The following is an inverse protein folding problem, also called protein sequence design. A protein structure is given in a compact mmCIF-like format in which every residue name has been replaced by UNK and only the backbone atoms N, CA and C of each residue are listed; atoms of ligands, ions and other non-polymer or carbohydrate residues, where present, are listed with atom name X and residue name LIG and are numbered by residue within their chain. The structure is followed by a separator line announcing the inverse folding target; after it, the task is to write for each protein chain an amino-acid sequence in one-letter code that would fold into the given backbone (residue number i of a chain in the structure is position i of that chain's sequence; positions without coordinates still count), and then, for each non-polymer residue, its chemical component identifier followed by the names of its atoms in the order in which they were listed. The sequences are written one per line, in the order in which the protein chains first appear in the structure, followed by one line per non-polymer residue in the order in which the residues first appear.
data_IF_891785080970
#
_entry.id   IF_891785080970
#
_cell.length_a   1.000
_cell.length_b   1.000
_cell.length_c   1.000
_cell.angle_alpha   90.00
_cell.angle_beta   90.00
_cell.angle_gamma   90.00
#
_symmetry.space_group_name_H-M   'P 1'
#
loop_
_entity.id
_entity.type
_entity.pdbx_description
1 polymer ?
#
# COMPACT_ATOMS: atom_id res chain seq x y z
N UNK A 1 18.98 -1.51 5.35
CA UNK A 1 17.18 -1.34 5.23
C UNK A 1 16.24 -2.22 4.74
N UNK A 2 15.00 -2.08 5.73
CA UNK A 2 14.08 -2.83 5.17
C UNK A 2 12.80 -2.06 5.37
N UNK A 3 11.55 -2.19 4.73
CA UNK A 3 10.39 -2.19 5.42
C UNK A 3 9.36 -3.13 5.65
N UNK A 4 8.88 -2.75 6.92
CA UNK A 4 8.38 -4.07 7.41
C UNK A 4 6.58 -3.58 7.85
N UNK A 5 5.36 -4.32 7.29
CA UNK A 5 4.72 -3.71 7.41
C UNK A 5 3.54 -5.20 8.38
N UNK A 6 2.42 -5.05 8.90
CA UNK A 6 1.58 -5.64 9.62
C UNK A 6 0.67 -5.45 8.47
N UNK A 7 -0.52 -6.43 8.81
CA UNK A 7 -1.59 -6.41 7.57
C UNK A 7 -3.16 -6.34 8.74
N UNK A 8 -4.21 -5.76 7.92
CA UNK A 8 -5.36 -5.95 8.43
C UNK A 8 -6.06 -7.06 8.27
N UNK A 9 -6.51 -7.50 9.14
CA UNK A 9 -7.44 -8.77 9.50
C UNK A 9 -8.81 -8.50 9.46
N UNK A 10 -9.30 -7.90 10.12
CA UNK A 10 -10.45 -7.60 10.47
C UNK A 10 -11.78 -6.26 9.80
N UNK A 11 -12.78 -6.27 9.69
CA UNK A 11 -13.38 -5.37 8.85
C UNK A 11 -13.53 -4.03 9.89
N UNK A 12 -13.76 -3.03 9.60
CA UNK A 12 -14.92 -2.06 10.51
C UNK A 12 -13.83 -1.96 11.79
N UNK A 13 -12.41 -1.81 11.37
CA UNK A 13 -11.93 -1.52 12.61
C UNK A 13 -11.81 -2.54 14.11
N UNK A 14 -11.87 -3.18 13.54
CA UNK A 14 -12.00 -4.54 15.03
C UNK A 14 -11.12 -4.99 15.33
N UNK A 15 -9.57 -4.35 14.97
CA UNK A 15 -8.76 -4.55 15.68
C UNK A 15 -7.73 -3.23 16.01
N UNK A 16 -6.52 -3.34 16.33
CA UNK A 16 -5.80 -2.40 16.42
C UNK A 16 -4.78 -2.00 15.00
N UNK A 17 -4.61 -0.26 15.47
CA UNK A 17 -4.19 0.32 13.69
C UNK A 17 -2.35 -0.24 13.28
N UNK A 18 -2.99 -0.49 12.63
CA UNK A 18 -1.65 -1.40 11.43
C UNK A 18 -0.70 -0.29 11.13
N UNK A 19 0.80 -1.00 10.69
CA UNK A 19 1.90 0.14 10.96
C UNK A 19 2.22 -0.64 9.67
N UNK A 20 3.61 0.36 9.62
CA UNK A 20 4.31 0.17 8.32
C UNK A 20 5.75 0.90 8.89
N UNK A 21 6.71 0.22 9.02
CA UNK A 21 8.21 0.92 9.26
C UNK A 21 9.22 0.98 8.48
N UNK A 22 9.87 1.91 8.55
CA UNK A 22 11.39 1.77 8.05
C UNK A 22 12.28 0.95 8.93
N UNK A 23 12.99 -0.36 8.75
CA UNK A 23 14.29 -0.71 9.54
C UNK A 23 15.49 -0.88 9.37
N UNK A 24 16.54 -0.24 10.26
CA UNK A 24 17.43 -0.22 9.82
C UNK A 24 17.87 -1.76 10.32
N UNK A 25 18.83 -2.56 9.50
CA UNK A 25 19.29 -3.72 9.67
C UNK A 25 20.60 -3.91 9.07
N UNK A 26 21.48 -2.79 9.33
CA UNK A 26 22.90 -3.23 9.02
C UNK A 26 23.75 -3.60 10.03
N UNK A 27 23.29 -4.08 11.00
CA UNK A 27 23.46 -5.26 11.78
C UNK A 27 22.53 -5.94 12.13
N UNK A 28 22.25 -7.46 11.41
CA UNK A 28 21.19 -8.05 11.23
C UNK A 28 21.05 -8.74 12.86
N UNK A 29 21.76 -8.64 13.88
CA UNK A 29 21.86 -9.16 15.22
C UNK A 29 21.06 -7.78 16.22
N UNK A 30 21.57 -6.43 15.67
CA UNK A 30 20.27 -5.70 16.25
C UNK A 30 19.64 -4.59 15.35
N UNK A 31 18.70 -4.92 15.09
CA UNK A 31 17.65 -4.03 14.23
C UNK A 31 16.74 -3.21 14.50
N UNK A 32 17.10 -1.93 13.90
CA UNK A 32 16.05 -0.90 14.95
C UNK A 32 15.28 -0.14 13.31
N UNK A 33 14.17 0.58 14.52
CA UNK A 33 12.85 1.10 13.87
C UNK A 33 13.65 2.29 13.71
N UNK A 34 13.42 2.84 12.22
CA UNK A 34 13.76 4.46 12.08
C UNK A 34 12.62 5.27 12.05
N UNK A 35 11.65 5.08 11.21
CA UNK A 35 10.31 5.54 11.31
C UNK A 35 9.10 5.05 11.21
N UNK A 36 8.27 5.76 10.75
CA UNK A 36 6.79 4.94 10.69
C UNK A 36 6.20 5.48 9.20
N UNK A 37 5.47 4.80 8.76
CA UNK A 37 4.84 5.59 6.83
C UNK A 37 3.31 6.59 7.89
N UNK A 38 3.41 7.73 7.18
CA UNK A 38 2.44 8.52 7.11
C UNK A 38 1.01 7.13 6.94
N UNK A 39 -0.20 7.56 7.76
CA UNK A 39 -1.43 6.69 7.46
C UNK A 39 -2.41 7.49 6.40
N UNK A 40 -2.64 6.46 5.06
CA UNK A 40 -3.57 7.48 4.32
C UNK A 40 -4.37 8.13 4.30
N UNK A 41 -4.83 9.37 3.98
CA UNK A 41 -5.67 10.44 4.31
C UNK A 41 -6.36 10.43 2.85
N UNK A 42 -7.98 10.53 2.94
CA UNK A 42 -9.20 10.91 1.66
C UNK A 42 -8.68 12.11 1.46
N UNK A 43 -8.82 12.41 -0.07
CA UNK A 43 -8.77 13.14 -0.44
C UNK A 43 -10.55 14.54 -0.21
N UNK A 44 -10.03 15.84 0.41
CA UNK A 44 -11.01 16.49 0.55
C UNK A 44 -12.42 16.48 -0.08
N UNK A 45 -13.70 16.39 -0.01
CA UNK A 45 -14.95 16.38 -0.51
C UNK A 45 -15.32 14.97 -0.90
N UNK A 46 -14.54 14.22 -0.22
CA UNK A 46 -15.30 12.15 -0.13
C UNK A 46 -16.13 12.23 1.17
N UNK A 47 -17.27 11.16 0.78
CA UNK A 47 -17.83 11.29 2.02
C UNK A 47 -17.40 10.76 3.38
N UNK A 48 -16.39 10.28 3.04
CA UNK A 48 -15.50 9.89 4.48
C UNK A 48 -14.80 10.88 5.02
N UNK A 49 -14.17 10.53 5.97
CA UNK A 49 -13.48 11.28 6.97
C UNK A 49 -11.78 11.07 6.81
N UNK A 50 -12.12 9.04 7.10
CA UNK A 50 -10.82 8.87 6.91
C UNK A 50 -11.04 7.56 6.55
N UNK A 51 -10.21 6.97 5.79
CA UNK A 51 -10.23 5.50 4.94
C UNK A 51 -10.85 4.04 6.01
N UNK A 52 -10.37 4.42 7.60
CA UNK A 52 -11.39 3.93 8.76
C UNK A 52 -12.82 3.75 8.65
N UNK A 53 -13.27 5.12 8.47
CA UNK A 53 -14.89 5.35 8.07
C UNK A 53 -15.49 4.80 6.74
N UNK A 54 -14.24 4.86 5.79
CA UNK A 54 -14.87 4.21 4.57
C UNK A 54 -15.53 2.90 4.49
N UNK A 55 -15.07 2.13 5.26
CA UNK A 55 -15.33 0.38 6.34
C UNK A 55 -14.49 -0.58 5.30
N UNK A 56 -14.67 -1.90 5.27
CA UNK A 56 -14.16 -2.85 4.78
C UNK A 56 -13.01 -2.82 5.74
N UNK A 57 -11.52 -3.14 5.12
CA UNK A 57 -10.55 -3.61 6.03
C UNK A 57 -9.74 -2.02 5.82
N UNK A 58 -8.54 -1.66 6.97
CA UNK A 58 -8.18 -0.50 6.46
C UNK A 58 -6.44 -0.64 7.32
N UNK A 59 -5.37 -0.77 6.46
CA UNK A 59 -4.07 -1.35 6.73
C UNK A 59 -3.74 -1.57 5.73
N UNK A 60 -2.32 -1.60 5.79
CA UNK A 60 -0.95 -2.14 5.17
C UNK A 60 -1.58 -3.66 4.61
N UNK A 61 -0.92 -4.45 3.50
CA UNK A 61 -1.03 -5.57 3.01
C UNK A 61 0.21 -5.94 2.27
N UNK A 62 0.45 -5.95 0.74
CA UNK A 62 1.62 -6.12 0.32
C UNK A 62 2.10 -5.17 -0.18
N UNK A 63 3.55 -5.39 -0.44
CA UNK A 63 4.41 -4.26 -0.90
C UNK A 63 5.32 -4.86 -2.25
N UNK A 64 5.74 -3.86 -3.29
CA UNK A 64 6.79 -4.99 -4.44
C UNK A 64 8.06 -4.89 -3.42
N UNK A 65 8.45 -6.11 -3.96
CA UNK A 65 9.99 -6.11 -3.64
C UNK A 65 10.69 -6.76 -5.01
N UNK A 66 11.78 -6.28 -4.78
CA UNK A 66 12.67 -6.75 -6.14
C UNK A 66 13.45 -8.02 -6.43
N UNK A 67 13.53 -8.46 -4.70
CA UNK A 67 14.00 -10.10 -4.21
C UNK A 67 15.12 -10.50 -5.43
N UNK A 68 15.84 -9.64 -6.07
CA UNK A 68 16.93 -9.88 -6.91
C UNK A 68 16.06 -10.79 -8.60
N UNK A 69 15.34 -10.48 -8.66
CA UNK A 69 13.70 -10.85 -10.09
C UNK A 69 15.06 -9.52 -10.67
N UNK A 70 15.26 -9.80 -11.91
CA UNK A 70 15.76 -8.91 -12.94
C UNK A 70 14.45 -8.50 -13.95
N UNK A 71 13.41 -9.46 -13.33
CA UNK A 71 12.17 -8.96 -14.65
C UNK A 71 11.12 -7.92 -13.17
N UNK A 72 11.61 -7.50 -12.18
CA UNK A 72 11.20 -6.62 -11.05
C UNK A 72 11.80 -5.80 -11.68
N UNK A 73 11.33 -4.45 -10.89
CA UNK A 73 11.65 -2.63 -11.01
C UNK A 73 12.41 -3.06 -9.79
N UNK A 74 13.73 -2.77 -9.60
CA UNK A 74 14.29 -2.07 -8.38
C UNK A 74 14.34 -0.97 -8.18
N UNK A 75 13.03 -0.35 -7.02
CA UNK A 75 13.04 0.77 -6.04
C UNK A 75 13.49 1.33 -5.17
N UNK A 76 14.56 2.36 -5.79
CA UNK A 76 15.77 2.48 -4.51
C UNK A 76 15.38 3.62 -3.26
N UNK A 77 14.49 4.52 -4.11
CA UNK A 77 14.27 5.73 -3.13
C UNK A 77 12.32 5.18 -2.91
N UNK A 78 11.77 4.79 -3.23
CA UNK A 78 10.34 4.71 -3.25
C UNK A 78 10.21 3.09 -2.77
N UNK A 79 8.95 3.46 -2.21
CA UNK A 79 7.58 2.01 -1.59
C UNK A 79 6.60 2.19 -1.78
N UNK A 80 6.20 1.04 -2.87
CA UNK A 80 4.88 0.58 -3.02
C UNK A 80 4.13 -0.30 -2.69
N UNK A 81 2.78 0.14 -1.88
CA UNK A 81 2.27 -0.86 -0.75
C UNK A 81 1.17 -0.63 -1.04
N UNK A 82 0.36 -1.90 -1.26
CA UNK A 82 -1.12 -1.95 -0.97
C UNK A 82 -1.56 -1.77 0.25
N UNK A 83 -3.08 -0.64 0.06
CA UNK A 83 -3.46 -0.84 1.42
C UNK A 83 -4.90 -0.69 1.40
N UNK A 84 -5.50 -2.12 1.34
CA UNK A 84 -7.11 -2.24 1.48
C UNK A 84 -7.91 -1.37 0.87
N UNK A 85 -8.48 -1.08 1.25
CA UNK A 85 -9.93 0.24 1.12
C UNK A 85 -9.12 1.74 0.85
N UNK A 86 -8.29 1.96 1.02
CA UNK A 86 -7.33 2.81 0.57
C UNK A 86 -6.25 2.92 -0.46
N UNK A 87 -6.48 1.58 -1.13
CA UNK A 87 -5.82 1.11 -2.52
C UNK A 87 -4.17 1.14 -2.38
N UNK A 88 -3.73 1.47 -4.03
CA UNK A 88 -2.34 1.95 -4.26
C UNK A 88 -1.55 2.67 -3.30
N UNK A 89 -0.18 2.87 -2.71
CA UNK A 89 0.18 3.96 -2.37
C UNK A 89 1.71 3.77 -2.94
N UNK A 90 2.30 5.18 -3.23
CA UNK A 90 3.62 5.15 -3.52
C UNK A 90 3.72 5.93 -2.46
N UNK A 91 5.43 5.65 -1.60
CA UNK A 91 5.86 7.09 -0.82
C UNK A 91 7.63 6.83 -1.36
N UNK A 92 7.93 7.82 -1.16
CA UNK A 92 9.17 8.63 -0.69
C UNK A 92 9.73 8.19 0.36
N UNK A 93 11.22 7.55 0.14
CA UNK A 93 12.23 6.97 1.12
C UNK A 93 13.35 7.74 0.97
N UNK A 94 13.53 8.41 0.48
CA UNK A 94 14.86 9.28 -0.02
C UNK A 94 15.05 9.46 1.27
N UNK A 95 14.22 10.43 2.24
CA UNK A 95 14.55 10.44 3.54
C UNK A 95 14.42 9.16 4.35
N UNK A 96 14.59 8.22 4.79
CA UNK A 96 14.15 6.88 5.32
C UNK A 96 13.61 7.58 7.07
N UNK A 97 14.05 8.76 7.82
CA UNK A 97 13.44 9.00 8.47
C UNK A 97 12.17 9.51 8.34
N UNK A 98 12.20 10.29 7.26
CA UNK A 98 10.72 11.28 7.03
C UNK A 98 9.83 10.59 5.87
N UNK A 99 9.08 9.05 5.90
CA UNK A 99 8.32 8.69 4.55
C UNK A 99 7.18 9.81 4.43
N UNK A 100 7.60 10.10 3.13
CA UNK A 100 5.96 11.11 2.64
C UNK A 100 5.42 10.57 1.44
N UNK A 101 3.73 10.78 1.35
CA UNK A 101 3.48 9.82 0.22
C UNK A 101 3.65 10.99 -0.83
N UNK A 102 3.92 10.20 -2.14
CA UNK A 102 4.28 10.72 -3.32
C UNK A 102 3.24 10.38 -4.38
N UNK A 103 2.29 9.42 -4.29
CA UNK A 103 1.08 9.51 -4.69
C UNK A 103 0.15 8.14 -4.24
N UNK A 104 -1.05 7.82 -4.86
CA UNK A 104 -2.03 7.27 -4.55
C UNK A 104 -2.99 6.98 -5.97
N UNK A 105 -3.47 6.15 -5.88
CA UNK A 105 -4.59 5.16 -6.92
C UNK A 105 -5.81 4.57 -5.68
N UNK A 106 -6.44 5.25 -6.05
CA UNK A 106 -7.69 4.72 -5.30
C UNK A 106 -9.26 4.64 -6.52
N UNK A 107 -9.88 3.58 -6.52
CA UNK A 107 -10.64 3.52 -7.70
C UNK A 107 -11.96 3.36 -7.13
N UNK A 108 -13.11 4.08 -7.99
CA UNK A 108 -14.38 3.63 -7.03
C UNK A 108 -14.73 2.39 -6.41
N UNK A 109 -15.28 2.37 -5.69
CA UNK A 109 -15.96 1.27 -4.49
C UNK A 109 -16.99 0.56 -5.69
N UNK A 110 -17.10 -0.91 -5.63
CA UNK A 110 -17.81 -1.36 -7.12
C UNK A 110 -19.40 -1.83 -6.56
N UNK A 111 -20.35 -1.38 -7.37
CA UNK A 111 -21.33 -1.47 -7.50
C UNK A 111 -22.05 -3.10 -7.41
N UNK A 112 -21.39 -3.74 -7.77
CA UNK A 112 -21.81 -5.12 -7.82
C UNK A 112 -20.81 -6.16 -6.70
N UNK A 113 -21.24 -6.99 -6.26
CA UNK A 113 -20.37 -8.23 -5.38
C UNK A 113 -20.26 -9.43 -6.42
N UNK A 114 -18.71 -9.00 -6.80
CA UNK A 114 -18.23 -10.17 -8.20
C UNK A 114 -17.35 -11.60 -6.93
N UNK A 115 -17.18 -11.54 -5.92
CA UNK A 115 -16.44 -11.84 -4.70
C UNK A 115 -17.08 -12.26 -3.85
N UNK A 116 -15.88 -12.96 -2.47
CA UNK A 116 -16.35 -13.85 -1.37
C UNK A 116 -16.68 -12.35 -0.42
N UNK A 117 -14.67 -11.79 -0.16
CA UNK A 117 -14.83 -10.51 0.96
C UNK A 117 -14.21 -9.43 -0.04
N UNK A 118 -14.65 -7.83 0.60
CA UNK A 118 -14.98 -8.07 2.65
C UNK A 118 -16.49 -8.04 1.80
N UNK A 119 -17.22 -7.54 3.25
CA UNK A 119 -18.49 -7.66 3.73
C UNK A 119 -19.19 -6.35 3.11
N UNK A 120 -19.12 -5.39 2.89
CA UNK A 120 -19.11 -3.64 2.30
C UNK A 120 -18.75 -3.90 0.91
N UNK A 121 -18.98 -3.01 -0.07
CA UNK A 121 -18.86 -2.90 -0.92
C UNK A 121 -17.97 -1.74 -0.98
N UNK A 122 -16.81 -1.85 -0.68
CA UNK A 122 -15.54 -1.23 -1.22
C UNK A 122 -14.72 -1.74 -1.48
N UNK A 123 -13.72 -0.71 -2.14
CA UNK A 123 -12.46 -1.01 -2.84
C UNK A 123 -11.61 -2.04 -1.83
N UNK A 124 -10.90 -2.83 -2.13
CA UNK A 124 -9.91 -4.19 -1.57
C UNK A 124 -8.59 -4.24 -2.24
N UNK A 125 -7.71 -3.40 -2.12
CA UNK A 125 -6.44 -3.56 -2.55
C UNK A 125 -5.59 -4.79 -1.87
N UNK A 126 -4.87 -5.67 -2.86
CA UNK A 126 -4.31 -7.15 -2.58
C UNK A 126 -2.75 -6.86 -2.76
N UNK A 127 -2.80 -7.22 -3.42
CA UNK A 127 -1.36 -7.30 -4.43
C UNK A 127 -0.71 -6.23 -5.38
N UNK A 128 0.62 -5.88 -4.93
CA UNK A 128 1.20 -5.56 -5.84
C UNK A 128 2.68 -6.15 -6.64
N UNK A 129 2.91 -5.90 -7.97
CA UNK A 129 4.28 -5.86 -8.29
C UNK A 129 4.43 -4.89 -9.57
N UNK A 130 5.86 -4.41 -9.59
CA UNK A 130 6.38 -3.75 -10.90
C UNK A 130 7.13 -4.35 -11.68
N UNK A 131 6.60 -4.57 -12.68
CA UNK A 131 7.81 -4.72 -13.85
C UNK A 131 9.15 -4.15 -14.13
N UNK A 132 10.40 -4.59 -14.96
CA UNK A 132 11.04 -4.29 -15.46
C UNK A 132 10.79 -2.70 -16.13
N UNK A 133 9.86 -2.36 -17.09
CA UNK A 133 9.65 -1.40 -17.65
C UNK A 133 9.26 -0.30 -16.84
N UNK A 134 8.64 -0.44 -15.26
CA UNK A 134 7.98 0.36 -14.35
C UNK A 134 6.49 0.06 -14.70
N UNK A 135 5.74 -0.67 -15.27
CA UNK A 135 4.72 -0.95 -15.24
C UNK A 135 4.14 -1.67 -13.60
N UNK A 136 3.21 -0.99 -13.16
CA UNK A 136 2.39 -1.19 -11.78
C UNK A 136 1.49 -2.79 -12.58
N UNK A 137 1.79 -3.03 -11.80
CA UNK A 137 0.08 -4.57 -11.61
C UNK A 137 -0.05 -4.50 -10.72
N UNK A 138 -1.06 -4.18 -9.61
CA UNK A 138 -1.91 -4.17 -8.65
C UNK A 138 -3.00 -4.98 -8.80
N UNK A 139 -3.89 -5.86 -7.65
CA UNK A 139 -5.00 -6.64 -7.29
C UNK A 139 -6.03 -5.69 -6.62
N UNK A 140 -7.08 -5.99 -7.06
CA UNK A 140 -8.31 -5.64 -6.18
C UNK A 140 -9.31 -6.46 -5.83
N UNK A 141 -10.11 -6.79 -4.29
CA UNK A 141 -10.78 -8.36 -4.63
C UNK A 141 -11.91 -8.62 -5.88
N UNK A 142 -12.75 -7.36 -5.98
CA UNK A 142 -13.44 -7.13 -6.99
C UNK A 142 -13.36 -6.76 -8.39
N UNK A 143 -12.51 -6.11 -8.44
CA UNK A 143 -12.19 -5.40 -9.86
C UNK A 143 -10.85 -6.02 -10.64
N UNK A 144 -10.65 -6.98 -9.85
CA UNK A 144 -9.55 -7.53 -10.84
C UNK A 144 -8.50 -6.79 -10.56
N UNK A 145 -7.53 -6.74 -11.60
CA UNK A 145 -6.67 -6.60 -11.86
C UNK A 145 -6.51 -5.16 -13.11
N UNK A 146 -5.21 -3.61 -12.24
CA UNK A 146 -5.15 -2.74 -12.73
C UNK A 146 -4.02 -2.22 -13.00
N UNK A 147 -3.58 -2.39 -14.72
CA UNK A 147 -1.92 -1.45 -14.77
C UNK A 147 -2.19 -0.02 -15.00
N UNK A 148 -0.94 0.11 -14.24
CA UNK A 148 -0.79 1.72 -13.92
C UNK A 148 0.73 2.05 -14.32
N UNK A 149 0.90 3.27 -14.39
CA UNK A 149 2.31 3.57 -14.33
C UNK A 149 2.56 5.76 -13.99
N UNK A 150 3.53 5.29 -12.84
CA UNK A 150 3.63 6.97 -12.15
C UNK A 150 4.50 7.86 -13.06
N UNK A 151 3.30 8.47 -13.78
CA UNK A 151 3.81 9.61 -14.31
C UNK A 151 5.31 10.51 -14.47
N UNK A 152 5.71 10.94 -13.18
CA UNK A 152 6.80 11.38 -12.65
C UNK A 152 8.05 10.32 -12.80
N UNK A 153 8.07 8.67 -12.80
CA UNK A 153 8.66 7.66 -13.04
C UNK A 153 9.53 7.24 -11.32
N UNK A 154 9.32 5.84 -11.52
CA UNK A 154 9.62 5.25 -10.15
C UNK A 154 11.23 5.20 -10.27
N UNK A 155 11.70 5.70 -8.97
CA UNK A 155 13.61 5.80 -8.22
C UNK A 155 13.51 4.60 -7.80
#
# INVERSE_FOLDING_TARGET
MLVANSEAIEEGGREPLNYVFVVDVADPAAPRVLSSFPVPQPQLGLPYASYYDKGGRFGPRNQHHHQGNPAHFQLRDHVLLTYFNAGLRLFDISDPREPVEAGWFVPEDPAERRGVPPTELVTQFEDVIVDARGSIYCTDKNHGVFVLRYGPGLR
#
